data_IF_759943244126
#
_entry.id   IF_759943244126
#
_cell.length_a   1.000
_cell.length_b   1.000
_cell.length_c   1.000
_cell.angle_alpha   90.00
_cell.angle_beta   90.00
_cell.angle_gamma   90.00
#
_symmetry.space_group_name_H-M   'P 1'
#
loop_
_entity.id
_entity.type
_entity.pdbx_description
1 polymer ?
#
# COMPACT_ATOMS: atom_id res chain seq x y z
N UNK A 1 55.68 -45.27 2.57
CA UNK A 1 54.35 -45.05 1.42
C UNK A 1 52.89 -44.53 1.68
N UNK A 2 53.25 -42.96 2.26
CA UNK A 2 51.65 -42.58 2.95
C UNK A 2 50.48 -42.43 1.87
N UNK A 3 49.61 -43.44 1.94
CA UNK A 3 47.85 -43.24 1.09
C UNK A 3 47.59 -41.70 1.68
N UNK A 4 47.57 -40.78 0.94
CA UNK A 4 46.59 -39.74 0.80
C UNK A 4 45.20 -39.89 0.82
N UNK A 5 44.13 -40.02 1.66
CA UNK A 5 43.08 -39.63 1.63
C UNK A 5 42.26 -38.53 1.24
N UNK A 6 42.43 -38.73 0.13
CA UNK A 6 41.69 -37.16 -0.72
C UNK A 6 40.58 -37.32 -0.45
N UNK A 7 40.27 -36.29 0.94
CA UNK A 7 38.67 -35.88 0.92
C UNK A 7 38.03 -35.46 0.13
N UNK A 8 36.90 -36.21 -0.36
CA UNK A 8 35.58 -35.98 -1.58
C UNK A 8 35.31 -34.92 -0.33
N UNK A 9 35.20 -33.76 -1.03
CA UNK A 9 34.08 -33.01 -0.76
C UNK A 9 32.51 -33.56 -1.28
N UNK A 10 31.72 -34.19 -0.55
CA UNK A 10 30.52 -34.45 -0.66
C UNK A 10 29.49 -33.25 -1.13
N UNK A 11 29.04 -33.14 -2.44
CA UNK A 11 28.17 -32.15 -2.99
C UNK A 11 27.48 -32.10 -2.38
N UNK A 12 27.69 -30.31 -1.32
CA UNK A 12 26.37 -30.37 -0.51
C UNK A 12 25.95 -29.30 -1.67
N UNK A 13 25.73 -29.30 -2.66
CA UNK A 13 24.65 -28.42 -3.68
C UNK A 13 23.20 -28.76 -3.76
N UNK A 14 22.25 -29.93 -3.42
CA UNK A 14 21.15 -29.92 -3.18
C UNK A 14 20.21 -29.11 -2.68
N UNK A 15 20.60 -28.52 -1.60
CA UNK A 15 19.41 -27.89 -0.79
C UNK A 15 19.59 -26.46 -0.88
N UNK A 16 20.57 -25.91 -1.06
CA UNK A 16 20.77 -24.36 -1.49
C UNK A 16 20.37 -24.04 -2.49
N UNK A 17 20.49 -25.10 -3.69
CA UNK A 17 20.15 -24.74 -4.91
C UNK A 17 18.12 -24.77 -5.06
N UNK A 18 17.79 -25.90 -4.22
CA UNK A 18 16.64 -25.33 -4.10
C UNK A 18 16.06 -24.46 -3.45
N UNK A 19 16.39 -24.02 -2.48
CA UNK A 19 16.10 -22.88 -1.47
C UNK A 19 15.99 -21.67 -2.15
N UNK A 20 17.24 -21.25 -3.39
CA UNK A 20 17.06 -20.71 -4.72
C UNK A 20 15.92 -20.42 -5.35
N UNK A 21 15.23 -21.43 -5.41
CA UNK A 21 14.91 -21.90 -7.09
C UNK A 21 13.23 -21.35 -5.76
N UNK A 22 13.00 -22.25 -4.70
CA UNK A 22 11.72 -21.75 -3.99
C UNK A 22 11.33 -20.22 -3.74
N UNK A 23 12.72 -19.57 -3.74
CA UNK A 23 12.74 -18.14 -3.37
C UNK A 23 12.35 -17.54 -4.46
N UNK A 24 12.74 -17.89 -5.61
CA UNK A 24 12.47 -17.32 -6.82
C UNK A 24 11.18 -17.45 -7.41
N UNK A 25 10.45 -18.82 -6.87
CA UNK A 25 9.02 -19.09 -6.96
C UNK A 25 8.01 -18.12 -6.60
N UNK A 26 8.26 -18.24 -4.85
CA UNK A 26 7.88 -17.23 -4.31
C UNK A 26 7.61 -16.00 -4.27
N UNK A 27 8.67 -15.27 -4.82
CA UNK A 27 8.94 -13.94 -5.30
C UNK A 27 8.13 -13.28 -6.11
N UNK A 28 8.00 -14.38 -7.23
CA UNK A 28 7.25 -14.32 -8.63
C UNK A 28 5.61 -14.39 -8.25
N UNK A 29 5.66 -15.55 -7.62
CA UNK A 29 4.09 -15.80 -7.41
C UNK A 29 3.38 -14.55 -6.29
N UNK A 30 4.26 -13.75 -5.78
CA UNK A 30 4.32 -12.43 -4.72
C UNK A 30 4.05 -11.58 -5.98
N UNK A 31 4.89 -11.30 -6.51
CA UNK A 31 4.81 -10.31 -7.63
C UNK A 31 3.40 -10.69 -8.84
N UNK A 32 2.76 -11.46 -8.98
CA UNK A 32 1.83 -12.00 -10.13
C UNK A 32 0.44 -11.79 -8.53
N UNK A 33 0.42 -12.18 -7.57
CA UNK A 33 -0.49 -11.83 -6.28
C UNK A 33 -0.61 -10.44 -6.23
N UNK A 34 0.13 -9.78 -5.85
CA UNK A 34 0.17 -8.18 -5.69
C UNK A 34 -0.73 -7.41 -7.19
N UNK A 35 -0.36 -7.94 -8.55
CA UNK A 35 -0.70 -8.16 -9.95
C UNK A 35 -2.29 -8.46 -10.48
N UNK A 36 -2.32 -9.46 -10.07
CA UNK A 36 -3.77 -10.20 -9.98
C UNK A 36 -4.65 -9.83 -9.33
N UNK A 37 -4.41 -10.06 -7.95
CA UNK A 37 -5.41 -9.45 -6.82
C UNK A 37 -6.51 -8.29 -6.83
N UNK A 38 -6.08 -7.70 -7.42
CA UNK A 38 -6.89 -5.82 -7.47
C UNK A 38 -8.10 -6.67 -9.13
N UNK A 39 -7.11 -7.12 -10.01
CA UNK A 39 -7.72 -7.09 -11.10
C UNK A 39 -8.79 -8.40 -11.58
N UNK A 40 -8.75 -9.41 -10.08
CA UNK A 40 -9.43 -10.54 -10.16
C UNK A 40 -11.02 -10.27 -10.17
N UNK A 41 -11.60 -10.96 -11.22
CA UNK A 41 -12.97 -10.45 -11.22
C UNK A 41 -13.56 -11.74 -11.69
N UNK A 42 -14.46 -12.42 -10.81
CA UNK A 42 -15.53 -13.32 -11.64
C UNK A 42 -16.71 -13.09 -12.39
N UNK A 43 -16.63 -12.98 -13.72
CA UNK A 43 -18.48 -12.38 -14.36
C UNK A 43 -18.89 -13.16 -13.30
N UNK A 44 -20.00 -12.99 -12.84
CA UNK A 44 -21.36 -13.17 -12.38
C UNK A 44 -21.33 -13.26 -11.23
N UNK A 45 -20.25 -13.37 -10.30
CA UNK A 45 -20.71 -12.87 -8.63
C UNK A 45 -20.98 -11.94 -8.41
N UNK A 46 -21.94 -11.43 -7.95
CA UNK A 46 -22.41 -10.26 -6.97
C UNK A 46 -21.82 -10.06 -5.70
N UNK A 47 -21.38 -11.06 -4.94
CA UNK A 47 -20.23 -11.42 -3.91
C UNK A 47 -18.97 -10.80 -4.05
N UNK A 48 -18.64 -9.88 -4.56
CA UNK A 48 -17.28 -9.84 -4.91
C UNK A 48 -16.37 -9.42 -4.02
N UNK A 49 -16.26 -9.09 -2.71
CA UNK A 49 -15.56 -8.87 -0.92
C UNK A 49 -15.26 -10.37 -0.98
N UNK A 50 -16.24 -11.50 -1.34
CA UNK A 50 -16.09 -13.17 -0.84
C UNK A 50 -14.84 -13.71 -2.02
N UNK A 51 -14.99 -13.49 -3.09
CA UNK A 51 -14.23 -14.41 -3.98
C UNK A 51 -12.96 -13.62 -3.95
N UNK A 52 -12.56 -12.21 -3.58
CA UNK A 52 -11.53 -11.86 -3.41
C UNK A 52 -10.90 -12.29 -2.18
N UNK A 53 -11.27 -12.48 -0.47
CA UNK A 53 -10.97 -12.85 0.27
C UNK A 53 -10.73 -14.40 0.20
N UNK A 54 -11.30 -15.26 -0.02
CA UNK A 54 -10.55 -16.58 -0.55
C UNK A 54 -9.41 -16.36 -1.75
N UNK A 55 -9.62 -15.97 -2.43
CA UNK A 55 -8.57 -15.95 -3.56
C UNK A 55 -7.10 -15.27 -2.82
N UNK A 56 -7.65 -14.21 -1.77
CA UNK A 56 -5.84 -13.33 -1.31
C UNK A 56 -5.68 -14.55 0.67
N UNK A 57 -6.78 -15.16 0.68
CA UNK A 57 -6.32 -16.42 1.65
C UNK A 57 -5.56 -17.50 1.35
N UNK A 58 -6.00 -17.42 0.12
CA UNK A 58 -5.42 -18.90 -0.63
C UNK A 58 -3.89 -18.45 -0.93
N UNK A 59 -3.86 -17.79 -1.59
CA UNK A 59 -2.80 -17.21 -2.29
C UNK A 59 -1.84 -17.02 -1.08
N UNK A 60 -1.91 -16.05 0.01
CA UNK A 60 -1.05 -16.26 0.87
C UNK A 60 -0.69 -17.39 2.26
N UNK A 61 -1.81 -18.19 1.66
CA UNK A 61 -1.21 -19.64 2.58
C UNK A 61 -0.14 -19.96 1.49
N UNK A 62 -0.48 -20.63 0.27
CA UNK A 62 0.69 -21.07 -0.63
C UNK A 62 2.04 -20.05 -0.72
N UNK A 63 1.83 -18.92 -0.40
CA UNK A 63 3.31 -18.03 -0.46
C UNK A 63 3.93 -18.57 1.00
N UNK A 64 3.14 -18.51 2.11
CA UNK A 64 3.72 -19.56 3.45
C UNK A 64 4.15 -20.34 3.14
N UNK A 65 3.31 -21.55 2.29
CA UNK A 65 4.42 -22.95 2.54
C UNK A 65 5.30 -22.55 1.61
N UNK A 66 5.24 -21.61 0.77
CA UNK A 66 6.68 -21.62 -0.22
C UNK A 66 8.09 -21.30 0.94
N UNK A 67 7.34 -20.13 1.57
CA UNK A 67 8.45 -19.77 2.76
C UNK A 67 8.96 -20.86 3.86
N UNK A 68 8.11 -21.25 3.89
CA UNK A 68 8.15 -22.99 4.79
C UNK A 68 9.67 -23.77 4.17
N UNK A 69 8.54 -24.17 3.01
CA UNK A 69 9.61 -25.53 2.47
C UNK A 69 10.87 -24.59 1.99
N UNK A 70 10.94 -23.11 1.56
CA UNK A 70 12.49 -22.58 1.57
C UNK A 70 13.03 -22.54 2.95
N UNK A 71 12.50 -22.17 4.06
CA UNK A 71 13.14 -22.23 5.04
C UNK A 71 13.85 -23.39 5.81
N UNK A 72 13.05 -24.48 5.69
CA UNK A 72 13.18 -26.16 5.61
C UNK A 72 14.65 -26.21 4.95
N UNK A 73 14.67 -26.16 3.91
CA UNK A 73 15.53 -26.59 2.42
C UNK A 73 16.86 -25.79 2.76
N UNK A 74 16.77 -24.67 3.44
CA UNK A 74 17.91 -23.68 4.25
C UNK A 74 18.41 -24.26 5.78
N UNK A 75 17.41 -25.45 6.11
CA UNK A 75 17.64 -25.37 7.52
C UNK A 75 17.12 -24.25 8.79
N UNK A 76 16.87 -23.25 8.25
CA UNK A 76 16.55 -22.06 9.11
C UNK A 76 15.53 -21.34 8.41
N UNK A 77 14.43 -21.52 9.49
CA UNK A 77 12.79 -20.20 9.32
C UNK A 77 13.38 -18.99 10.07
N UNK A 78 13.97 -17.89 9.63
CA UNK A 78 13.91 -16.74 10.32
C UNK A 78 12.77 -15.36 9.98
N UNK A 79 12.57 -14.91 10.20
CA UNK A 79 11.25 -13.79 9.91
C UNK A 79 11.65 -13.01 10.83
N UNK A 80 11.88 -11.35 9.92
CA UNK A 80 12.15 -10.22 9.87
C UNK A 80 11.14 -9.65 10.88
N UNK A 81 10.74 -9.50 12.07
CA UNK A 81 10.26 -8.15 12.72
C UNK A 81 10.79 -7.06 13.03
N UNK A 82 9.76 -6.31 11.91
CA UNK A 82 10.11 -4.82 12.26
C UNK A 82 8.83 -4.35 13.52
N UNK A 83 8.86 -3.01 13.73
CA UNK A 83 8.52 -1.76 15.16
C UNK A 83 6.99 -2.03 14.28
N UNK A 84 6.25 -1.97 13.07
CA UNK A 84 5.30 -2.08 12.72
C UNK A 84 4.29 -3.45 12.93
N UNK A 85 5.13 -4.23 13.12
CA UNK A 85 4.39 -5.61 13.47
C UNK A 85 3.65 -5.49 14.71
N UNK A 86 4.23 -4.43 15.93
CA UNK A 86 3.51 -4.74 16.95
C UNK A 86 1.97 -4.42 16.72
N UNK A 87 1.62 -3.28 15.17
CA UNK A 87 0.27 -3.22 14.92
C UNK A 87 -0.57 -4.43 15.12
N UNK A 88 -0.18 -5.41 14.30
CA UNK A 88 -0.48 -6.91 14.01
C UNK A 88 -1.79 -7.69 15.62
N UNK A 89 -0.66 -7.56 16.61
CA UNK A 89 -1.23 -8.17 17.54
C UNK A 89 -2.20 -6.75 18.32
N UNK A 90 -2.03 -5.63 18.83
CA UNK A 90 -3.03 -4.76 18.68
C UNK A 90 -4.43 -4.45 18.20
N UNK A 91 -4.32 -4.58 16.87
CA UNK A 91 -5.68 -4.95 15.76
C UNK A 91 -6.51 -5.72 16.19
N UNK A 92 -5.65 -7.12 16.34
CA UNK A 92 -6.27 -8.38 16.51
C UNK A 92 -6.74 -8.21 18.31
N UNK A 93 -6.21 -7.58 19.17
CA UNK A 93 -6.73 -7.64 20.82
C UNK A 93 -8.27 -6.68 20.53
N UNK A 94 -7.90 -5.80 19.77
CA UNK A 94 -9.00 -4.28 19.57
C UNK A 94 -10.19 -4.93 19.13
N UNK A 95 -10.10 -6.13 17.60
CA UNK A 95 -11.11 -6.56 17.59
C UNK A 95 -11.61 -7.51 18.48
N UNK A 96 -10.87 -8.07 19.18
CA UNK A 96 -11.55 -8.70 20.88
C UNK A 96 -12.10 -8.80 21.40
N UNK A 97 -11.69 -7.21 21.88
CA UNK A 97 -12.24 -6.51 22.35
C UNK A 97 -13.62 -5.81 22.07
N UNK A 98 -13.84 -5.90 20.87
CA UNK A 98 -15.21 -5.68 20.43
C UNK A 98 -16.29 -6.36 20.71
N UNK A 99 -15.98 -7.68 20.80
CA UNK A 99 -17.35 -8.25 21.50
C UNK A 99 -17.88 -8.33 22.82
N UNK A 100 -16.57 -7.82 23.83
CA UNK A 100 -17.06 -6.96 24.94
C UNK A 100 -18.23 -5.82 24.87
N UNK A 101 -17.79 -5.40 23.61
CA UNK A 101 -19.02 -4.02 23.22
C UNK A 101 -20.37 -4.73 22.17
N UNK A 102 -20.50 -5.71 22.18
CA UNK A 102 -21.66 -6.25 21.58
C UNK A 102 -21.58 -6.11 20.51
N UNK A 103 -20.07 -6.84 19.65
CA UNK A 103 -19.83 -7.11 18.57
C UNK A 103 -20.65 -8.88 18.52
N UNK A 104 -21.36 -9.11 17.27
CA UNK A 104 -21.38 -10.16 16.75
C UNK A 104 -20.07 -11.27 16.70
N UNK A 105 -20.49 -12.31 17.48
CA UNK A 105 -19.10 -13.19 17.51
C UNK A 105 -18.42 -13.46 16.40
N UNK A 106 -18.56 -14.41 15.14
CA UNK A 106 -18.86 -14.61 14.19
C UNK A 106 -18.02 -13.43 12.72
N UNK A 107 -18.55 -12.44 12.63
CA UNK A 107 -18.06 -11.11 12.43
C UNK A 107 -16.63 -10.83 12.86
N UNK A 108 -16.61 -10.73 14.22
CA UNK A 108 -15.55 -10.46 14.82
C UNK A 108 -14.25 -10.98 14.36
N UNK A 109 -14.82 -12.24 14.66
CA UNK A 109 -13.61 -13.67 14.13
C UNK A 109 -13.37 -13.86 12.68
N UNK A 110 -14.19 -13.26 11.55
CA UNK A 110 -14.14 -13.28 10.09
C UNK A 110 -13.34 -12.18 10.14
N UNK A 111 -13.25 -10.83 10.58
CA UNK A 111 -12.62 -9.81 10.36
C UNK A 111 -11.29 -10.09 10.88
N UNK A 112 -11.06 -10.19 12.00
CA UNK A 112 -10.20 -11.16 12.75
C UNK A 112 -9.18 -12.04 12.00
N UNK A 113 -9.64 -12.74 11.28
CA UNK A 113 -8.68 -13.73 10.24
C UNK A 113 -8.22 -12.60 9.20
N UNK A 114 -9.21 -11.84 9.00
CA UNK A 114 -8.16 -10.97 7.51
C UNK A 114 -7.57 -10.46 7.96
N UNK A 115 -7.31 -9.54 9.67
CA UNK A 115 -6.07 -8.92 9.81
C UNK A 115 -4.93 -9.75 10.20
N UNK A 116 -4.92 -10.87 10.90
CA UNK A 116 -4.18 -11.66 10.74
C UNK A 116 -3.85 -11.97 9.49
N UNK A 117 -4.10 -12.36 8.32
CA UNK A 117 -3.82 -12.19 7.16
C UNK A 117 -2.95 -11.20 6.66
N UNK A 118 -3.42 -10.49 6.68
CA UNK A 118 -2.71 -9.27 6.37
C UNK A 118 -1.93 -8.75 6.80
N UNK A 119 -1.15 -9.14 8.51
CA UNK A 119 -0.11 -9.12 9.09
C UNK A 119 0.84 -10.21 8.60
N UNK A 120 0.02 -11.24 8.03
CA UNK A 120 0.99 -12.59 7.22
C UNK A 120 1.65 -11.77 6.23
N UNK A 121 0.56 -11.20 5.22
CA UNK A 121 1.31 -10.28 4.30
C UNK A 121 2.02 -9.59 4.31
N UNK A 122 2.19 -8.83 5.26
CA UNK A 122 3.23 -7.76 5.86
C UNK A 122 4.31 -8.65 6.10
N UNK A 123 4.23 -9.30 7.05
CA UNK A 123 6.05 -10.53 7.15
C UNK A 123 6.29 -10.64 5.63
N UNK A 124 5.48 -11.40 4.78
CA UNK A 124 6.35 -11.67 3.71
C UNK A 124 6.62 -10.68 3.02
N UNK A 125 6.27 -9.38 2.84
CA UNK A 125 6.80 -8.38 2.06
C UNK A 125 7.96 -7.96 2.98
N UNK A 126 7.86 -7.69 4.25
CA UNK A 126 9.35 -7.34 4.69
C UNK A 126 10.69 -8.22 4.63
N UNK A 127 10.26 -9.60 4.71
CA UNK A 127 11.04 -10.76 4.10
C UNK A 127 11.82 -10.74 2.50
N UNK A 128 10.50 -10.63 2.05
CA UNK A 128 10.72 -10.98 0.38
C UNK A 128 11.32 -9.46 -0.19
N UNK A 129 11.00 -8.42 0.42
CA UNK A 129 11.21 -7.01 -0.43
C UNK A 129 12.90 -6.32 0.06
N UNK A 130 13.61 -6.83 -0.13
CA UNK A 130 14.73 -6.22 0.56
C UNK A 130 15.88 -5.21 -0.50
N UNK A 131 15.80 -5.52 -1.28
CA UNK A 131 16.47 -4.63 -2.45
C UNK A 131 15.99 -4.35 -3.83
N UNK A 132 16.41 -2.50 -4.65
CA UNK A 132 15.98 -2.41 -5.86
C UNK A 132 15.58 -3.37 -6.58
N UNK A 133 16.13 -4.28 -7.01
CA UNK A 133 15.64 -5.42 -7.77
C UNK A 133 13.78 -6.36 -7.52
N UNK A 134 13.73 -6.24 -6.67
CA UNK A 134 12.40 -7.01 -5.68
C UNK A 134 11.59 -5.88 -5.61
N UNK A 135 11.80 -4.73 -5.44
CA UNK A 135 11.03 -3.75 -5.05
C UNK A 135 10.62 -2.71 -5.93
N UNK A 136 11.30 -2.98 -7.27
CA UNK A 136 11.12 -2.46 -8.54
C UNK A 136 9.72 -3.06 -9.29
N UNK A 137 10.09 -4.43 -9.69
CA UNK A 137 8.85 -5.32 -10.41
C UNK A 137 7.68 -5.41 -9.47
N UNK A 138 7.71 -5.69 -8.30
CA UNK A 138 6.82 -5.49 -7.22
C UNK A 138 5.75 -4.02 -7.09
N UNK A 139 6.41 -3.20 -7.35
CA UNK A 139 5.84 -1.76 -7.12
C UNK A 139 5.58 -1.41 -8.57
N UNK A 140 5.99 -1.79 -9.99
CA UNK A 140 5.43 -1.95 -11.15
C UNK A 140 4.19 -2.67 -11.24
N UNK A 141 4.32 -3.89 -10.66
CA UNK A 141 2.96 -5.06 -10.57
C UNK A 141 1.82 -4.29 -10.01
N UNK A 142 1.91 -3.52 -9.02
CA UNK A 142 1.05 -2.89 -8.13
C UNK A 142 0.41 -1.37 -8.86
N UNK A 143 1.36 -1.15 -9.52
CA UNK A 143 0.83 0.37 -10.01
C UNK A 143 -0.03 0.04 -11.24
N UNK A 144 0.57 -1.01 -12.27
CA UNK A 144 0.04 -1.57 -13.22
C UNK A 144 -1.14 -2.01 -12.97
N UNK A 145 -1.48 -2.94 -12.12
CA UNK A 145 -2.96 -3.41 -11.38
C UNK A 145 -4.10 -2.15 -11.30
N UNK A 146 -3.16 -1.02 -10.89
CA UNK A 146 -4.24 0.43 -10.11
C UNK A 146 -4.02 0.82 -11.61
N UNK A 147 -3.51 0.55 -12.47
CA UNK A 147 -3.87 1.65 -14.26
C UNK A 147 -4.93 0.55 -14.75
N UNK A 148 -4.66 -0.74 -14.74
CA UNK A 148 -5.33 -2.03 -15.86
C UNK A 148 -6.99 -0.77 -15.14
N UNK A 149 -6.82 -1.64 -13.85
CA UNK A 149 -8.54 -1.40 -12.91
C UNK A 149 -9.06 -0.13 -13.03
N UNK A 150 -8.17 1.05 -13.03
CA UNK A 150 -8.44 2.60 -13.77
C UNK A 150 -9.17 2.93 -14.73
N UNK A 151 -8.46 1.96 -15.71
CA UNK A 151 -8.69 1.81 -17.40
C UNK A 151 -9.81 1.38 -17.92
N UNK A 152 -10.13 0.05 -16.73
CA UNK A 152 -11.44 -1.01 -17.29
C UNK A 152 -12.46 0.29 -16.55
N UNK A 153 -12.09 0.55 -15.59
CA UNK A 153 -13.36 1.83 -15.11
C UNK A 153 -14.08 2.58 -16.14
N UNK A 154 -12.54 3.51 -16.25
CA UNK A 154 -12.88 4.36 -17.74
C UNK A 154 -13.93 4.11 -18.74
N UNK A 155 -13.14 2.70 -19.32
CA UNK A 155 -14.01 2.14 -19.82
C UNK A 155 -15.36 2.02 -20.21
N UNK A 156 -16.15 1.57 -18.88
CA UNK A 156 -17.02 1.28 -18.31
C UNK A 156 -18.08 2.46 -18.44
N UNK A 157 -17.34 3.93 -17.64
CA UNK A 157 -17.45 5.12 -17.92
C UNK A 157 -18.56 5.40 -19.10
N UNK A 158 -17.07 4.87 -19.96
CA UNK A 158 -17.45 5.96 -21.50
C UNK A 158 -18.19 4.93 -22.33
N UNK A 159 -19.07 3.16 -21.83
CA UNK A 159 -20.00 2.88 -22.32
C UNK A 159 -19.03 1.50 -23.45
N UNK A 160 -18.01 1.82 -23.63
CA UNK A 160 -17.44 0.75 -24.54
C UNK A 160 -17.08 -0.36 -23.67
N UNK A 161 -17.09 -0.58 -22.64
CA UNK A 161 -17.41 -2.27 -21.89
C UNK A 161 -18.60 -2.15 -20.96
N UNK A 162 -19.13 -3.10 -20.52
CA UNK A 162 -20.26 -3.64 -19.72
C UNK A 162 -19.78 -2.94 -18.50
N UNK A 163 -21.10 -2.14 -17.95
CA UNK A 163 -20.76 -2.13 -16.14
C UNK A 163 -22.00 -1.92 -15.93
N UNK A 164 -22.26 -1.77 -14.09
CA UNK A 164 -23.42 -1.99 -13.55
C UNK A 164 -24.23 -1.27 -14.29
N UNK A 165 -25.77 -1.89 -13.05
CA UNK A 165 -26.94 -0.96 -13.39
C UNK A 165 -26.58 1.05 -13.15
N UNK A 166 -26.58 1.40 -14.57
CA UNK A 166 -26.77 3.11 -14.39
C UNK A 166 -25.99 3.58 -15.72
N UNK A 167 -25.56 5.13 -16.13
CA UNK A 167 -25.00 5.59 -16.73
C UNK A 167 -23.70 6.43 -16.00
N UNK A 168 -22.77 6.80 -16.74
CA UNK A 168 -21.89 7.25 -16.02
C UNK A 168 -21.17 7.00 -15.10
N UNK A 169 -20.77 8.24 -13.79
CA UNK A 169 -20.09 7.52 -13.04
C UNK A 169 -20.75 6.14 -12.02
N UNK A 170 -22.27 5.98 -12.28
CA UNK A 170 -22.86 5.01 -11.73
C UNK A 170 -22.38 3.78 -12.59
N UNK A 171 -22.24 3.67 -13.62
CA UNK A 171 -22.10 2.38 -14.70
C UNK A 171 -20.65 1.81 -14.24
N UNK A 172 -19.69 2.65 -13.70
CA UNK A 172 -18.14 2.38 -12.62
C UNK A 172 -18.96 1.39 -11.31
N UNK A 173 -18.82 0.25 -12.31
CA UNK A 173 -19.40 -1.09 -11.18
C UNK A 173 -17.80 -1.64 -11.55
N UNK A 174 -16.78 -0.80 -11.61
CA UNK A 174 -15.28 -1.78 -11.25
C UNK A 174 -15.27 -3.22 -11.34
N UNK A 175 -14.01 -3.63 -11.96
CA UNK A 175 -13.67 -4.60 -11.39
C UNK A 175 -14.14 -4.62 -9.59
N UNK A 176 -13.73 -4.01 -9.04
CA UNK A 176 -14.54 -3.90 -7.52
C UNK A 176 -16.08 -3.70 -7.01
N UNK A 177 -16.98 -3.77 -7.74
CA UNK A 177 -18.77 -4.19 -7.32
C UNK A 177 -18.93 -2.52 -6.93
N UNK A 178 -18.24 -1.61 -6.75
CA UNK A 178 -18.59 -0.10 -7.10
C UNK A 178 -17.25 0.82 -7.02
N UNK A 179 -18.03 1.92 -7.43
CA UNK A 179 -16.76 3.36 -7.58
C UNK A 179 -15.89 3.47 -6.27
N UNK A 180 -16.42 2.59 -5.00
CA UNK A 180 -16.04 2.93 -3.73
C UNK A 180 -14.68 2.03 -3.52
N UNK A 181 -14.88 1.18 -4.36
CA UNK A 181 -13.59 0.09 -3.85
C UNK A 181 -12.45 0.17 -4.93
N UNK A 182 -12.90 0.71 -6.14
CA UNK A 182 -11.78 1.57 -7.10
C UNK A 182 -10.88 2.60 -6.60
N UNK A 183 -11.94 3.64 -6.34
CA UNK A 183 -11.48 4.50 -5.39
C UNK A 183 -10.47 4.69 -3.77
N UNK A 184 -11.04 3.52 -3.32
CA UNK A 184 -10.40 3.09 -1.79
C UNK A 184 -9.07 2.43 -2.47
N UNK A 185 -9.00 1.11 -3.50
CA UNK A 185 -7.75 0.64 -4.07
C UNK A 185 -6.64 1.40 -4.08
N UNK A 186 -7.39 2.63 -5.60
CA UNK A 186 -6.32 3.38 -6.48
C UNK A 186 -5.83 4.40 -5.15
N UNK A 187 -6.46 4.65 -3.79
CA UNK A 187 -6.16 6.27 -3.06
C UNK A 187 -4.96 5.29 -2.40
N UNK A 188 -4.96 3.74 -1.71
CA UNK A 188 -3.75 3.01 -1.31
C UNK A 188 -2.65 3.27 -1.78
N UNK A 189 -2.67 3.35 -3.09
CA UNK A 189 -1.19 3.29 -4.01
C UNK A 189 -0.54 4.56 -3.92
N UNK A 190 -1.23 5.48 -3.43
CA UNK A 190 -0.63 6.72 -3.80
C UNK A 190 0.87 7.06 -2.74
N UNK A 191 0.03 6.81 -1.66
CA UNK A 191 1.30 7.05 -0.46
C UNK A 191 2.66 5.96 -0.59
N UNK A 192 2.72 4.64 -0.95
CA UNK A 192 3.58 3.86 -0.55
C UNK A 192 4.54 4.09 -2.35
N UNK A 193 3.67 4.80 -3.19
CA UNK A 193 4.41 4.90 -4.27
C UNK A 193 5.31 6.51 -4.66
N UNK A 194 4.88 7.40 -3.60
CA UNK A 194 5.50 8.21 -2.99
C UNK A 194 7.10 7.97 -2.20
N UNK A 195 7.23 6.76 -1.67
CA UNK A 195 8.27 6.80 -1.06
C UNK A 195 9.50 6.84 -1.44
N UNK A 196 9.51 5.82 -2.91
CA UNK A 196 11.01 5.55 -3.33
C UNK A 196 11.30 7.27 -3.99
N UNK A 197 10.28 7.99 -4.18
CA UNK A 197 10.63 9.45 -4.25
C UNK A 197 11.30 10.06 -3.28
N UNK A 198 10.99 10.18 -2.07
CA UNK A 198 11.52 10.78 -0.85
C UNK A 198 12.62 9.81 -0.53
N UNK A 199 13.18 8.88 -1.15
CA UNK A 199 14.19 8.08 -0.59
C UNK A 199 15.46 8.47 -2.29
N UNK A 200 14.52 9.39 -2.84
CA UNK A 200 15.98 9.76 -4.04
C UNK A 200 16.06 8.45 -5.04
N UNK A 201 15.64 7.73 -5.49
CA UNK A 201 15.81 6.77 -6.29
C UNK A 201 15.47 6.91 -7.62
N UNK A 202 16.12 7.05 -8.66
CA UNK A 202 16.24 7.39 -9.50
C UNK A 202 15.48 6.43 -10.92
N UNK A 203 15.21 5.55 -10.72
CA UNK A 203 14.23 5.10 -11.38
C UNK A 203 12.71 5.35 -10.98
N UNK A 204 12.49 6.14 -9.82
CA UNK A 204 11.22 5.91 -9.44
C UNK A 204 10.47 7.14 -10.50
N UNK A 205 11.06 8.18 -11.45
CA UNK A 205 10.19 9.14 -12.36
C UNK A 205 10.29 8.45 -13.17
N UNK A 206 10.56 7.17 -13.60
CA UNK A 206 9.91 5.61 -14.84
C UNK A 206 8.37 5.83 -14.54
N UNK A 207 8.11 5.55 -13.03
CA UNK A 207 6.56 5.56 -12.51
C UNK A 207 5.59 6.31 -13.06
N UNK A 208 6.37 7.66 -12.91
CA UNK A 208 5.11 8.93 -13.38
C UNK A 208 3.94 9.04 -13.87
N UNK A 209 4.23 8.33 -14.95
CA UNK A 209 2.77 7.88 -16.04
C UNK A 209 2.26 7.69 -15.33
N UNK A 210 1.69 6.01 -14.72
CA UNK A 210 1.40 5.24 -14.42
C UNK A 210 0.41 5.78 -12.55
N UNK A 211 1.42 6.48 -12.31
CA UNK A 211 0.83 7.44 -10.46
C UNK A 211 0.28 8.28 -10.81
N UNK A 212 0.64 9.41 -12.09
CA UNK A 212 -0.39 10.17 -12.53
C UNK A 212 -1.48 9.96 -13.02
N UNK A 213 -2.09 8.54 -14.36
CA UNK A 213 -3.34 8.02 -13.94
C UNK A 213 -3.62 7.92 -12.83
N UNK A 214 -3.05 7.12 -12.14
CA UNK A 214 -3.87 6.43 -10.80
C UNK A 214 -4.30 7.52 -9.97
N UNK A 215 -3.64 8.75 -9.83
CA UNK A 215 -3.80 10.07 -9.15
C UNK A 215 -5.49 10.44 -9.73
N UNK A 216 -5.64 10.61 -11.37
CA UNK A 216 -6.11 10.95 -12.19
C UNK A 216 -7.47 10.75 -11.85
N UNK A 217 -7.68 9.38 -11.68
CA UNK A 217 -8.40 8.43 -11.71
C UNK A 217 -9.24 8.28 -10.35
N UNK A 218 -8.04 8.52 -9.52
CA UNK A 218 -8.96 8.98 -7.93
C UNK A 218 -9.65 9.89 -7.75
N UNK A 219 -9.07 10.95 -8.40
CA UNK A 219 -10.12 12.29 -8.27
C UNK A 219 -11.53 12.10 -9.40
N UNK A 220 -10.92 11.30 -10.55
CA UNK A 220 -12.43 11.08 -11.34
C UNK A 220 -13.16 10.29 -10.51
N UNK A 221 -13.29 9.50 -9.92
CA UNK A 221 -14.37 8.70 -8.76
C UNK A 221 -15.24 9.52 -8.69
N UNK A 222 -14.78 10.80 -7.80
CA UNK A 222 -15.39 11.79 -7.25
C UNK A 222 -16.34 10.89 -6.07
N UNK A 223 -15.51 10.50 -5.18
CA UNK A 223 -15.80 9.80 -4.15
C UNK A 223 -15.30 10.36 -2.52
N UNK A 224 -16.17 11.14 -1.72
CA UNK A 224 -15.99 11.54 -0.67
C UNK A 224 -15.10 10.63 0.48
N UNK A 225 -15.24 9.92 1.05
CA UNK A 225 -14.85 8.94 1.51
C UNK A 225 -13.13 8.91 1.38
N UNK A 226 -12.98 8.95 -0.10
CA UNK A 226 -11.63 8.61 -0.99
C UNK A 226 -10.91 9.75 -0.65
N UNK A 227 -11.46 11.11 -1.02
CA UNK A 227 -10.97 12.64 -0.53
C UNK A 227 -10.52 12.50 0.50
N UNK A 228 -11.41 11.99 1.86
CA UNK A 228 -11.36 12.72 2.88
C UNK A 228 -9.94 12.10 3.55
N UNK A 229 -9.90 10.43 2.92
CA UNK A 229 -9.18 9.90 3.06
C UNK A 229 -7.52 10.41 2.69
N UNK A 230 -7.25 10.22 1.92
CA UNK A 230 -6.46 10.80 1.01
C UNK A 230 -5.82 11.97 1.27
N UNK A 231 -7.28 12.87 2.25
CA UNK A 231 -6.72 14.70 2.58
C UNK A 231 -5.93 14.20 4.27
N UNK A 232 -7.03 13.23 4.89
CA UNK A 232 -6.58 13.09 6.13
C UNK A 232 -4.56 12.25 5.71
N UNK A 233 -4.64 11.49 5.62
CA UNK A 233 -3.33 10.48 4.91
C UNK A 233 -2.45 11.86 4.38
N UNK A 234 -2.24 12.66 3.97
CA UNK A 234 -1.85 14.03 3.30
C UNK A 234 -1.44 14.50 4.59
N UNK A 235 -2.44 15.25 4.99
CA UNK A 235 -1.69 15.61 6.50
C UNK A 235 -0.90 15.11 7.61
N UNK A 236 -1.14 13.67 7.45
CA UNK A 236 -0.52 12.86 8.86
C UNK A 236 0.97 12.69 8.02
N UNK A 237 1.15 13.00 6.94
CA UNK A 237 2.41 12.11 5.94
C UNK A 237 3.30 13.85 6.72
N UNK A 238 2.07 14.63 6.13
CA UNK A 238 3.19 16.20 6.08
C UNK A 238 3.20 16.46 7.23
N UNK A 239 2.85 16.21 8.45
CA UNK A 239 3.16 16.22 9.88
C UNK A 239 3.94 15.00 10.44
N UNK A 240 4.37 13.60 9.92
CA UNK A 240 5.50 13.09 10.02
C UNK A 240 6.52 13.53 9.21
N UNK A 241 6.70 13.66 8.24
CA UNK A 241 7.65 13.87 7.59
C UNK A 241 8.37 15.29 8.16
N UNK A 242 7.60 16.23 8.62
CA UNK A 242 8.48 17.18 9.75
C UNK A 242 9.16 16.25 11.14
N UNK A 243 7.90 15.66 12.00
CA UNK A 243 8.32 15.28 13.35
C UNK A 243 9.66 14.03 12.78
N UNK A 244 9.61 13.31 12.03
CA UNK A 244 10.93 12.23 11.96
C UNK A 244 12.08 12.73 10.81
N UNK A 245 11.77 13.97 10.32
CA UNK A 245 12.88 15.18 9.36
C UNK A 245 13.04 14.05 8.62
N UNK A 246 12.10 13.76 7.49
CA UNK A 246 12.32 13.19 6.37
C UNK A 246 12.73 13.56 5.50
N UNK A 247 12.61 14.98 5.26
CA UNK A 247 13.83 16.43 4.37
C UNK A 247 15.00 16.90 4.75
N UNK A 248 15.57 16.41 5.92
CA UNK A 248 16.89 16.31 6.49
C UNK A 248 17.81 16.52 5.32
N UNK A 249 18.17 17.38 5.08
CA UNK A 249 19.59 17.36 4.02
C UNK A 249 19.28 17.31 2.58
N UNK A 250 17.81 17.84 2.08
CA UNK A 250 17.67 18.11 1.09
C UNK A 250 17.58 19.86 0.66
N UNK A 251 18.39 19.85 -0.09
CA UNK A 251 18.15 21.53 -0.43
C UNK A 251 17.14 22.01 -1.24
N UNK A 252 17.09 23.56 -1.21
CA UNK A 252 15.82 23.66 -1.95
C UNK A 252 15.68 23.41 -3.48
N UNK A 253 16.72 23.37 -4.49
CA UNK A 253 16.25 22.68 -6.00
C UNK A 253 15.78 21.49 -5.82
N UNK A 254 16.43 20.52 -4.57
CA UNK A 254 16.06 18.79 -4.77
C UNK A 254 14.77 19.16 -4.19
N UNK A 255 14.26 19.51 -3.30
CA UNK A 255 12.85 19.46 -2.43
C UNK A 255 12.40 20.36 -3.86
N UNK A 256 12.18 21.23 -4.85
CA UNK A 256 11.81 21.80 -5.93
C UNK A 256 11.46 20.76 -6.91
N UNK A 257 12.61 20.14 -7.69
CA UNK A 257 12.59 18.51 -8.21
C UNK A 257 11.61 17.79 -7.82
N UNK A 258 11.76 17.34 -7.10
CA UNK A 258 11.14 16.07 -6.01
C UNK A 258 9.70 16.35 -6.18
N UNK A 259 9.44 17.84 -5.86
CA UNK A 259 7.87 18.16 -5.29
C UNK A 259 7.36 18.62 -7.40
N UNK A 260 7.56 18.91 -7.99
CA UNK A 260 7.32 19.90 -8.71
C UNK A 260 6.59 18.79 -9.92
N UNK A 261 7.26 17.72 -10.71
CA UNK A 261 6.15 16.69 -11.12
C UNK A 261 4.92 15.94 -10.42
N UNK A 262 5.42 15.62 -9.23
CA UNK A 262 3.88 14.93 -8.48
C UNK A 262 2.71 16.00 -8.41
N UNK A 263 3.73 17.32 -8.05
CA UNK A 263 2.51 18.31 -7.75
C UNK A 263 1.71 18.72 -9.12
N UNK A 264 2.83 18.89 -10.01
CA UNK A 264 2.24 19.21 -11.57
C UNK A 264 1.12 18.60 -11.67
N UNK A 265 1.34 17.19 -12.07
CA UNK A 265 0.33 16.29 -12.21
C UNK A 265 -0.62 16.11 -11.92
N UNK A 266 -0.50 16.33 -10.19
CA UNK A 266 -1.69 16.39 -9.32
C UNK A 266 -2.69 17.33 -9.83
N UNK A 267 -2.04 18.55 -9.91
CA UNK A 267 -2.38 20.08 -9.85
C UNK A 267 -3.26 19.79 -10.98
N UNK A 268 -2.71 19.29 -12.17
CA UNK A 268 -3.30 18.69 -14.05
C UNK A 268 -4.63 18.07 -13.79
N UNK A 269 -4.17 17.27 -12.51
CA UNK A 269 -5.26 16.36 -12.68
C UNK A 269 -7.07 16.52 -11.66
N UNK A 270 -6.25 17.18 -10.93
CA UNK A 270 -7.29 18.30 -10.35
C UNK A 270 -8.10 19.17 -11.15
N UNK A 271 -7.22 20.09 -12.10
CA UNK A 271 -7.76 21.16 -12.62
C UNK A 271 -8.86 20.59 -13.53
N UNK A 272 -8.27 19.36 -14.67
CA UNK A 272 -8.90 18.75 -15.37
C UNK A 272 -10.19 17.80 -15.38
N UNK A 273 -9.83 17.61 -14.22
CA UNK A 273 -10.96 16.48 -13.56
C UNK A 273 -12.28 17.04 -12.50
N UNK A 274 -11.46 17.76 -11.88
CA UNK A 274 -12.48 18.55 -11.03
C UNK A 274 -12.78 19.87 -11.16
N UNK A 275 -12.13 20.97 -11.39
CA UNK A 275 -11.94 21.98 -12.36
C UNK A 275 -11.18 23.02 -11.28
N UNK A 276 -11.26 24.34 -11.50
CA UNK A 276 -10.70 25.26 -10.74
C UNK A 276 -11.07 25.34 -9.48
N UNK A 277 -11.91 24.96 -8.63
CA UNK A 277 -11.86 24.92 -7.01
C UNK A 277 -11.04 23.86 -6.16
N UNK A 278 -11.00 22.93 -7.76
CA UNK A 278 -9.64 21.67 -6.85
C UNK A 278 -8.13 22.26 -6.51
N UNK A 279 -7.65 23.12 -7.49
CA UNK A 279 -7.04 24.01 -7.35
C UNK A 279 -6.51 25.02 -6.47
N UNK A 280 -7.38 25.44 -5.87
CA UNK A 280 -7.75 26.39 -4.28
C UNK A 280 -7.51 25.20 -3.17
N UNK A 281 -8.38 24.41 -3.44
CA UNK A 281 -8.75 22.97 -2.44
C UNK A 281 -6.95 22.55 -2.12
N UNK A 282 -6.14 22.29 -3.53
CA UNK A 282 -5.23 21.85 -3.00
C UNK A 282 -4.30 22.77 -2.53
N UNK A 283 -4.05 24.03 -3.02
CA UNK A 283 -3.44 25.16 -2.47
C UNK A 283 -3.23 25.31 -0.94
N UNK A 284 -4.74 25.35 -0.25
CA UNK A 284 -5.12 25.49 0.81
C UNK A 284 -4.47 23.73 1.37
N UNK A 285 -4.40 22.60 1.26
CA UNK A 285 -4.51 21.56 1.66
C UNK A 285 -2.67 21.68 1.54
N UNK A 286 -1.48 22.42 0.76
CA UNK A 286 -0.24 22.46 0.90
C UNK A 286 0.22 23.05 1.78
N UNK A 287 -0.80 24.56 2.11
CA UNK A 287 -0.51 25.21 3.00
C UNK A 287 -0.82 24.57 4.97
N UNK A 288 -1.88 24.15 5.02
CA UNK A 288 -2.19 23.36 5.78
C UNK A 288 -1.04 22.06 6.21
N UNK A 289 -0.71 21.82 4.99
CA UNK A 289 0.26 20.47 4.86
C UNK A 289 1.41 21.45 5.51
N UNK A 290 2.21 21.68 4.70
CA UNK A 290 3.25 22.88 5.13
C UNK A 290 3.43 23.23 6.99
N UNK A 291 2.15 23.69 7.36
CA UNK A 291 1.58 23.81 9.00
C UNK A 291 2.19 23.18 10.04
N UNK A 292 1.14 22.24 8.95
CA UNK A 292 1.72 20.63 9.95
C UNK A 292 3.14 19.75 10.14
N UNK A 293 3.97 20.02 8.86
CA UNK A 293 5.34 19.55 8.84
C UNK A 293 5.72 21.03 9.85
N UNK A 294 5.80 21.74 9.66
CA UNK A 294 6.86 22.48 10.95
C UNK A 294 5.76 22.18 12.51
N UNK A 295 4.64 22.12 12.66
CA UNK A 295 4.28 21.72 13.96
C UNK A 295 4.87 20.37 14.09
N UNK A 296 5.22 19.45 13.37
CA UNK A 296 6.06 18.20 14.07
C UNK A 296 7.30 18.36 14.14
N UNK A 297 8.12 19.51 13.16
CA UNK A 297 9.25 19.67 13.47
C UNK A 297 10.11 20.38 14.89
N UNK A 298 8.57 21.19 15.12
CA UNK A 298 8.67 21.50 16.68
C UNK A 298 8.43 20.79 17.91
N UNK A 299 7.17 19.92 17.92
CA UNK A 299 7.18 18.69 18.81
C UNK A 299 8.18 17.53 18.67
N UNK A 300 9.21 17.36 17.37
CA UNK A 300 10.26 16.57 17.96
C UNK A 300 11.78 17.33 18.83
N UNK A 301 11.79 18.66 18.40
CA UNK A 301 12.52 19.60 19.04
C UNK A 301 12.23 19.74 20.35
N UNK A 302 10.73 20.17 20.68
CA UNK A 302 10.72 20.46 21.99
C UNK A 302 9.28 19.31 22.55
N UNK A 303 9.72 18.84 23.93
CA UNK A 303 9.02 17.83 24.41
C UNK A 303 7.66 17.72 24.56
N UNK A 304 7.91 19.54 25.99
CA UNK A 304 7.14 19.95 26.19
C UNK A 304 5.94 20.56 25.57
N UNK A 305 5.85 20.33 23.86
CA UNK A 305 4.52 20.92 23.19
C UNK A 305 3.74 19.89 23.00
N UNK A 306 3.64 18.47 23.00
CA UNK A 306 3.22 17.90 23.44
C UNK A 306 2.08 17.44 24.32
N UNK A 307 1.92 18.82 25.60
CA UNK A 307 1.01 18.78 26.59
C UNK A 307 0.03 19.71 25.70
N UNK A 308 0.09 20.65 25.64
CA UNK A 308 -0.94 21.42 25.14
C UNK A 308 -1.39 20.52 23.41
N UNK A 309 -0.47 20.01 22.60
CA UNK A 309 -1.10 19.22 21.34
C UNK A 309 -2.15 17.93 22.20
N UNK A 310 -2.00 17.52 23.39
CA UNK A 310 -2.82 16.13 23.72
C UNK A 310 -3.99 16.38 24.43
N UNK A 311 -3.56 17.45 24.88
CA UNK A 311 -5.15 18.58 25.67
C UNK A 311 -6.39 18.91 24.50
N UNK A 312 -5.53 19.24 23.35
CA UNK A 312 -6.28 19.85 22.40
C UNK A 312 -6.93 18.74 21.25
N UNK A 313 -6.12 17.84 21.44
CA UNK A 313 -6.73 16.69 20.95
C UNK A 313 -7.49 15.98 21.30
N UNK A 314 -7.62 15.82 22.95
CA UNK A 314 -8.51 15.12 23.91
C UNK A 314 -9.80 16.76 23.97
N UNK A 315 -9.45 17.37 23.96
CA UNK A 315 -10.48 18.76 23.83
C UNK A 315 -11.76 17.97 22.61
N UNK A 316 -10.62 17.88 21.37
CA UNK A 316 -11.61 17.20 20.20
C UNK A 316 -12.16 16.04 20.37
N UNK A 317 -12.04 15.21 20.77
CA UNK A 317 -12.85 14.08 21.57
C UNK A 317 -13.80 14.43 22.28
N UNK A 318 -14.37 15.24 22.74
CA UNK A 318 -15.47 15.81 23.76
C UNK A 318 -16.03 16.38 23.17
N UNK A 319 -15.96 17.50 22.07
CA UNK A 319 -16.63 18.05 21.11
C UNK A 319 -17.07 17.45 19.92
#
# INVERSE_FOLDING_TARGET
MAKRKRKRKVFALPRERLATILRGIRYWSFVFFVFSMPLFLLPGNTEYGYTKSIYTLCFISLLYILWGLEGLSRGKIEAEITQPAALVPAFLLAALVSIAGGAHPLLVLQYATLFLYFGLLYLLVVDLLREDREIIPALVALLSSGFLAGLYGLLQYLGVTVGGPGRGLSALISTMGNRNYLGGFLAYMVLPTLIPWLLRRRWSWALLPLWGFVVAMVLFVRQDGVRLALGAASLLFAFGSGFWGAFRGFGLRELLLLSLPPLGAGAIAAGIVVGPGAVLALVVLLAVGAGLHVLGMLLRRRRVLWIPVGAAALLALFL
#
